data_IF_245887932713
#
_entry.id   IF_245887932713
#
_cell.length_a   1.000
_cell.length_b   1.000
_cell.length_c   1.000
_cell.angle_alpha   90.00
_cell.angle_beta   90.00
_cell.angle_gamma   90.00
#
_symmetry.space_group_name_H-M   'P 1'
#
loop_
_entity.id
_entity.type
_entity.pdbx_description
1 polymer ?
#
# COMPACT_ATOMS: atom_id res chain seq x y z
N UNK A 1 -19.68 -47.75 -63.18
CA UNK A 1 -20.21 -48.53 -61.73
C UNK A 1 -18.36 -49.28 -61.74
N UNK A 2 -18.49 -48.55 -59.87
CA UNK A 2 -17.63 -48.77 -59.53
C UNK A 2 -16.57 -47.67 -59.34
N UNK A 3 -16.08 -47.40 -58.45
CA UNK A 3 -15.75 -47.04 -56.57
C UNK A 3 -14.87 -46.07 -56.06
N UNK A 4 -15.47 -45.02 -55.54
CA UNK A 4 -13.76 -44.48 -54.97
C UNK A 4 -13.30 -44.92 -54.03
N UNK A 5 -12.23 -44.65 -53.25
CA UNK A 5 -11.19 -45.08 -52.73
C UNK A 5 -10.26 -43.53 -51.80
N UNK A 6 -11.44 -43.03 -51.50
CA UNK A 6 -10.72 -41.66 -50.35
C UNK A 6 -9.93 -42.47 -49.28
N UNK A 7 -8.01 -41.44 -49.47
CA UNK A 7 -7.08 -41.60 -48.53
C UNK A 7 -7.44 -41.01 -47.19
N UNK A 8 -7.90 -41.43 -46.34
CA UNK A 8 -7.97 -40.85 -45.06
C UNK A 8 -6.55 -39.71 -44.77
N UNK A 9 -6.49 -38.71 -44.45
CA UNK A 9 -5.17 -38.04 -43.91
C UNK A 9 -5.65 -37.81 -42.40
N UNK A 10 -5.21 -38.03 -41.46
CA UNK A 10 -5.11 -38.18 -40.07
C UNK A 10 -4.94 -36.67 -40.09
N UNK A 11 -5.42 -35.80 -39.32
CA UNK A 11 -4.98 -34.48 -38.90
C UNK A 11 -4.20 -35.01 -37.20
N UNK A 12 -3.02 -34.63 -36.99
CA UNK A 12 -2.89 -35.07 -35.40
C UNK A 12 -3.33 -32.91 -35.03
N UNK A 13 -3.91 -33.07 -33.92
CA UNK A 13 -4.30 -32.06 -33.27
C UNK A 13 -3.35 -32.45 -31.94
N UNK A 14 -1.92 -31.55 -32.26
CA UNK A 14 -1.15 -31.36 -30.98
C UNK A 14 -1.84 -30.41 -30.22
N UNK A 15 -2.85 -31.06 -29.21
CA UNK A 15 -3.07 -30.19 -28.30
C UNK A 15 -1.67 -29.97 -27.74
N UNK A 16 -1.71 -28.85 -27.49
CA UNK A 16 -0.81 -27.92 -26.47
C UNK A 16 -1.77 -27.28 -25.53
N UNK A 17 -1.41 -28.71 -24.08
CA UNK A 17 -2.07 -28.06 -22.69
C UNK A 17 -1.53 -26.50 -22.59
N UNK A 18 -2.10 -25.82 -21.86
CA UNK A 18 -2.19 -24.16 -21.73
C UNK A 18 -1.86 -24.84 -20.52
N UNK A 19 -0.48 -25.24 -19.66
CA UNK A 19 0.19 -24.89 -18.65
C UNK A 19 -0.06 -23.35 -18.25
N UNK A 20 -1.09 -22.76 -17.61
CA UNK A 20 -1.42 -22.02 -17.07
C UNK A 20 -0.75 -21.35 -15.59
N UNK A 21 0.15 -20.04 -15.91
CA UNK A 21 -0.38 -19.49 -14.77
C UNK A 21 0.03 -20.09 -13.20
N UNK A 22 1.13 -20.54 -13.13
CA UNK A 22 1.68 -20.82 -11.63
C UNK A 22 2.78 -19.64 -11.20
N UNK A 23 2.95 -18.66 -11.62
CA UNK A 23 3.99 -17.80 -11.19
C UNK A 23 2.81 -16.45 -10.33
N UNK A 24 2.19 -16.47 -9.71
CA UNK A 24 2.55 -15.12 -8.83
C UNK A 24 1.39 -15.62 -7.54
N UNK A 25 0.45 -16.30 -7.23
CA UNK A 25 -0.50 -16.91 -5.59
C UNK A 25 0.47 -17.37 -4.50
N UNK A 26 1.66 -18.20 -4.79
CA UNK A 26 2.33 -18.93 -4.02
C UNK A 26 3.20 -17.36 -3.68
N UNK A 27 3.64 -17.07 -4.08
CA UNK A 27 4.77 -15.50 -3.75
C UNK A 27 3.75 -14.64 -3.19
N UNK A 28 2.48 -14.06 -3.15
CA UNK A 28 1.23 -13.34 -2.55
C UNK A 28 1.25 -14.14 -1.13
N UNK A 29 1.01 -15.39 -1.51
CA UNK A 29 0.29 -16.24 -0.06
C UNK A 29 1.76 -16.79 1.13
N UNK A 30 3.30 -16.66 0.69
CA UNK A 30 4.39 -16.65 1.23
C UNK A 30 4.54 -15.58 2.10
N UNK A 31 3.97 -13.97 1.91
CA UNK A 31 3.88 -12.80 2.47
C UNK A 31 3.26 -12.47 2.97
N UNK A 32 1.57 -12.91 3.24
CA UNK A 32 1.11 -13.07 3.81
C UNK A 32 1.22 -13.83 5.21
N UNK A 33 1.95 -14.45 4.73
CA UNK A 33 2.60 -15.58 5.61
C UNK A 33 4.05 -14.77 6.80
N UNK A 34 4.52 -13.75 5.96
CA UNK A 34 5.25 -13.32 6.92
C UNK A 34 4.70 -12.52 7.79
N UNK A 35 3.82 -11.38 7.69
CA UNK A 35 2.93 -10.55 8.01
C UNK A 35 2.43 -11.16 9.18
N UNK A 36 1.72 -12.81 9.34
CA UNK A 36 1.35 -13.10 9.75
C UNK A 36 2.42 -14.21 10.95
N UNK A 37 3.49 -14.26 10.63
CA UNK A 37 4.43 -15.63 11.11
C UNK A 37 5.13 -14.45 12.51
N UNK A 38 5.10 -13.73 11.86
CA UNK A 38 6.01 -12.42 13.34
C UNK A 38 5.29 -12.65 14.19
N UNK A 39 4.17 -13.14 14.11
CA UNK A 39 3.52 -13.08 15.91
C UNK A 39 3.69 -14.64 16.12
N UNK A 40 4.71 -15.92 15.62
CA UNK A 40 4.88 -17.05 16.29
C UNK A 40 5.72 -16.91 17.16
N UNK A 41 5.58 -16.95 18.23
CA UNK A 41 6.13 -17.49 19.91
C UNK A 41 7.81 -17.82 20.12
N UNK A 42 8.60 -16.38 21.00
CA UNK A 42 9.45 -17.11 21.75
C UNK A 42 9.16 -15.65 22.82
N UNK A 43 9.54 -15.83 23.82
CA UNK A 43 9.01 -15.44 25.02
C UNK A 43 10.23 -13.99 26.25
N UNK A 44 9.59 -13.04 25.43
CA UNK A 44 9.98 -11.58 26.20
C UNK A 44 9.71 -10.42 24.86
N UNK A 45 8.60 -10.27 24.76
CA UNK A 45 8.51 -9.42 23.04
C UNK A 45 7.39 -7.94 23.75
N UNK A 46 7.08 -7.87 24.83
CA UNK A 46 6.39 -6.42 25.53
C UNK A 46 6.35 -5.40 24.01
N UNK A 47 7.20 -5.18 23.56
CA UNK A 47 7.36 -3.93 22.71
C UNK A 47 7.32 -4.66 21.36
N UNK A 48 6.60 -5.90 21.08
CA UNK A 48 6.55 -6.22 19.39
C UNK A 48 5.20 -5.64 19.49
N UNK A 49 5.24 -5.08 17.70
CA UNK A 49 3.35 -4.73 17.47
C UNK A 49 2.24 -5.39 17.65
N UNK A 50 1.38 -4.97 18.43
CA UNK A 50 0.32 -5.39 18.54
C UNK A 50 -0.52 -6.03 16.98
N UNK A 51 -1.50 -7.05 16.38
CA UNK A 51 -2.53 -6.75 15.81
C UNK A 51 -3.35 -5.45 15.35
N UNK A 52 -3.53 -5.05 14.18
CA UNK A 52 -4.32 -3.64 14.69
C UNK A 52 -6.00 -4.16 14.63
N UNK A 53 -6.26 -5.36 14.23
CA UNK A 53 -7.90 -5.39 14.46
C UNK A 53 -7.66 -6.03 16.48
N UNK A 54 -7.03 -6.12 16.89
CA UNK A 54 -6.96 -7.21 18.38
C UNK A 54 -6.78 -5.05 19.11
N UNK A 55 -6.57 -4.60 18.58
CA UNK A 55 -5.88 -3.01 19.26
C UNK A 55 -7.32 -2.71 19.67
N UNK A 56 -8.18 -2.74 18.38
CA UNK A 56 -9.68 -2.33 18.76
C UNK A 56 -10.93 -2.99 19.01
N UNK A 57 -10.68 -3.98 19.09
CA UNK A 57 -11.80 -5.29 19.15
C UNK A 57 -10.92 -5.63 21.03
N UNK A 58 -9.92 -6.00 21.03
CA UNK A 58 -9.63 -6.76 21.96
C UNK A 58 -9.38 -5.52 23.32
N UNK A 59 -8.49 -4.91 23.28
CA UNK A 59 -7.73 -3.82 24.37
C UNK A 59 -9.24 -2.63 23.99
N UNK A 60 -10.24 -2.28 22.88
CA UNK A 60 -10.89 -1.29 23.35
C UNK A 60 -10.20 -0.14 22.69
N UNK A 61 -9.24 0.34 22.44
CA UNK A 61 -8.93 1.25 21.59
C UNK A 61 -9.78 1.97 20.37
N UNK A 62 -9.77 3.70 20.45
CA UNK A 62 -11.07 4.27 19.35
C UNK A 62 -10.08 4.78 18.51
N UNK A 63 -10.33 5.06 17.16
CA UNK A 63 -9.74 5.96 16.38
C UNK A 63 -9.51 7.12 17.15
N UNK A 64 -8.06 7.85 16.67
CA UNK A 64 -7.21 8.69 17.18
C UNK A 64 -6.92 8.78 18.70
N UNK A 65 -6.82 7.35 19.19
CA UNK A 65 -6.60 7.28 20.37
C UNK A 65 -4.85 7.39 20.73
N UNK A 66 -4.04 6.61 19.24
CA UNK A 66 -3.19 6.75 18.43
C UNK A 66 -2.29 7.96 17.96
N UNK A 67 -2.02 7.35 16.48
CA UNK A 67 -1.39 8.68 15.58
C UNK A 67 -2.47 8.30 14.69
N UNK A 68 -3.31 7.86 14.49
CA UNK A 68 -4.57 7.62 13.25
C UNK A 68 -4.60 9.20 12.77
N UNK A 69 -4.80 10.01 13.64
CA UNK A 69 -5.37 11.18 13.04
C UNK A 69 -4.52 12.30 13.31
N UNK A 70 -3.06 12.14 12.85
CA UNK A 70 -1.77 13.03 13.24
C UNK A 70 -2.17 13.81 11.76
N UNK A 71 -2.44 13.59 10.60
CA UNK A 71 -2.74 14.02 9.71
C UNK A 71 -3.80 15.49 9.91
N UNK A 72 -4.37 15.93 11.07
CA UNK A 72 -4.96 16.63 10.87
C UNK A 72 -4.23 17.70 12.12
N UNK A 73 -3.51 18.55 11.24
CA UNK A 73 -2.30 19.48 12.21
C UNK A 73 -3.18 20.62 12.88
N UNK A 74 -2.41 20.49 14.33
CA UNK A 74 -2.73 21.42 15.40
C UNK A 74 -4.01 20.77 15.84
N UNK A 75 -4.89 19.57 15.76
CA UNK A 75 -5.75 18.88 16.35
C UNK A 75 -5.74 17.92 17.04
N UNK A 76 -6.05 17.67 18.17
CA UNK A 76 -5.84 16.58 18.75
C UNK A 76 -6.43 14.97 17.92
N UNK A 77 -6.14 14.13 18.32
CA UNK A 77 -6.39 13.22 17.80
C UNK A 77 -7.54 12.42 17.74
N UNK A 78 -8.28 12.55 18.97
CA UNK A 78 -9.60 12.71 19.57
C UNK A 78 -10.60 13.17 18.82
N UNK A 79 -10.27 14.55 18.82
CA UNK A 79 -10.79 15.60 18.49
C UNK A 79 -10.85 15.52 16.87
N UNK A 80 -10.02 15.17 16.02
CA UNK A 80 -10.22 14.85 14.62
C UNK A 80 -11.00 13.76 14.45
N UNK A 81 -10.93 12.87 15.33
CA UNK A 81 -11.84 11.70 14.80
C UNK A 81 -13.49 11.59 15.07
N UNK A 82 -13.46 13.02 15.79
CA UNK A 82 -14.91 13.80 15.73
C UNK A 82 -15.56 14.07 14.58
N UNK A 83 -14.40 14.57 13.60
CA UNK A 83 -15.00 15.29 12.29
C UNK A 83 -15.30 14.16 11.43
N UNK A 84 -16.60 14.14 10.61
CA UNK A 84 -17.04 13.03 9.90
C UNK A 84 -16.51 12.92 8.49
N UNK A 85 -16.15 14.04 8.30
CA UNK A 85 -15.24 14.05 6.75
C UNK A 85 -13.65 13.51 6.79
N UNK A 86 -13.24 13.69 8.07
CA UNK A 86 -11.79 12.81 8.19
C UNK A 86 -12.21 11.19 8.84
N UNK A 87 -13.07 11.32 9.74
CA UNK A 87 -12.79 9.92 10.55
C UNK A 87 -13.57 8.90 9.73
N UNK A 88 -14.65 9.58 8.86
CA UNK A 88 -15.39 8.32 7.61
C UNK A 88 -13.85 7.47 7.03
N UNK A 89 -13.46 8.32 5.97
CA UNK A 89 -12.03 7.14 5.13
C UNK A 89 -11.25 6.94 6.08
N UNK A 90 -10.77 7.56 7.17
CA UNK A 90 -9.16 7.20 8.14
C UNK A 90 -9.77 6.07 8.58
N UNK A 91 -10.97 6.19 9.88
CA UNK A 91 -11.30 5.45 10.71
C UNK A 91 -11.93 4.44 10.53
N UNK A 92 -13.06 4.22 9.85
CA UNK A 92 -14.34 3.97 9.88
C UNK A 92 -13.73 2.78 8.34
N UNK A 93 -13.21 3.06 7.64
CA UNK A 93 -13.10 2.81 6.02
C UNK A 93 -11.79 1.95 5.93
N UNK A 94 -10.88 2.11 6.75
CA UNK A 94 -9.42 1.69 6.93
C UNK A 94 -8.89 1.35 8.40
N UNK A 95 -8.31 1.87 9.64
CA UNK A 95 -8.17 1.67 10.49
C UNK A 95 -8.69 0.71 11.37
N UNK A 96 -10.11 0.54 11.51
CA UNK A 96 -11.26 -0.26 12.29
C UNK A 96 -11.03 -1.36 11.59
N UNK A 97 -10.64 -1.12 10.00
CA UNK A 97 -10.99 -2.44 9.36
C UNK A 97 -9.64 -3.24 9.41
N UNK A 98 -8.97 -2.79 9.68
CA UNK A 98 -7.31 -3.66 9.08
C UNK A 98 -7.66 -4.81 9.86
N UNK A 99 -6.90 -5.91 9.19
CA UNK A 99 -6.65 -7.16 9.70
C UNK A 99 -5.72 -7.44 11.37
N UNK A 100 -5.76 -8.39 11.52
CA UNK A 100 -4.72 -8.30 12.92
C UNK A 100 -3.23 -8.71 12.69
N UNK A 101 -2.56 -7.76 11.69
CA UNK A 101 -1.30 -8.04 11.27
C UNK A 101 -0.44 -7.21 12.28
N UNK A 102 0.78 -7.97 12.92
CA UNK A 102 1.87 -6.91 13.61
C UNK A 102 2.58 -5.93 12.67
N UNK A 103 2.19 -4.69 11.94
CA UNK A 103 2.64 -4.29 11.00
C UNK A 103 2.56 -2.49 11.60
N UNK A 104 3.77 -1.64 10.85
CA UNK A 104 3.91 -0.47 11.25
C UNK A 104 3.48 0.20 10.23
N UNK A 105 2.46 1.57 10.49
CA UNK A 105 2.92 2.33 9.50
C UNK A 105 2.91 3.85 9.19
N UNK A 106 2.47 4.54 8.54
CA UNK A 106 2.80 6.22 8.72
C UNK A 106 1.80 6.91 9.09
N UNK A 107 2.49 7.46 10.24
CA UNK A 107 1.53 8.65 10.79
C UNK A 107 1.08 9.50 10.08
N UNK A 108 1.53 10.02 9.20
CA UNK A 108 0.74 11.10 8.61
C UNK A 108 1.21 10.92 6.50
N UNK A 109 0.25 11.03 6.46
CA UNK A 109 0.18 11.30 4.46
C UNK A 109 1.30 12.66 4.46
N UNK A 110 1.69 12.47 2.73
CA UNK A 110 2.13 13.68 2.22
C UNK A 110 3.54 14.26 3.24
N UNK A 111 3.97 13.81 3.78
CA UNK A 111 5.10 14.35 4.75
C UNK A 111 6.75 12.99 3.97
N UNK A 112 7.62 13.43 4.32
CA UNK A 112 8.87 13.21 3.14
C UNK A 112 9.12 11.78 4.13
N UNK A 113 10.66 11.54 4.21
CA UNK A 113 11.11 10.43 4.81
C UNK A 113 11.40 9.99 5.85
N UNK A 114 11.06 10.82 6.37
CA UNK A 114 11.79 10.33 8.12
C UNK A 114 11.15 8.84 8.78
N UNK A 115 12.08 8.42 9.16
CA UNK A 115 11.58 7.05 10.04
C UNK A 115 10.68 6.83 11.23
N UNK A 116 10.73 8.17 12.14
CA UNK A 116 9.70 8.64 12.75
C UNK A 116 8.20 8.71 12.27
N UNK A 117 8.53 8.52 11.07
CA UNK A 117 7.14 8.30 10.39
C UNK A 117 6.32 7.30 10.95
N UNK A 118 6.75 6.22 11.26
CA UNK A 118 5.79 5.00 11.19
C UNK A 118 6.12 4.36 12.42
N UNK A 119 4.55 3.88 12.73
CA UNK A 119 4.07 3.63 14.47
C UNK A 119 3.36 1.97 14.10
N UNK A 120 3.17 1.41 15.14
CA UNK A 120 1.98 0.94 16.12
C UNK A 120 1.68 0.71 17.24
N UNK A 121 0.94 -0.31 17.50
CA UNK A 121 0.38 -0.24 19.11
C UNK A 121 1.11 -0.97 19.89
N UNK A 122 1.35 -1.28 21.04
CA UNK A 122 2.16 -1.64 21.45
C UNK A 122 1.43 -1.98 23.41
N UNK A 123 2.07 -2.92 23.97
CA UNK A 123 1.54 -3.21 25.25
C UNK A 123 2.05 -2.29 26.19
N UNK A 124 1.06 -2.02 27.13
CA UNK A 124 2.00 -0.68 28.38
C UNK A 124 2.91 -1.26 28.73
N UNK A 125 3.14 -2.30 28.63
CA UNK A 125 4.55 -2.91 29.93
C UNK A 125 5.63 -2.61 28.79
N UNK A 126 5.39 -2.12 27.72
CA UNK A 126 7.02 -1.72 26.37
C UNK A 126 7.46 -0.54 27.37
N UNK A 127 8.91 -0.54 27.80
CA UNK A 127 9.36 0.75 28.24
C UNK A 127 9.45 1.79 27.21
N UNK A 128 9.49 1.26 25.96
CA UNK A 128 10.31 1.91 25.04
C UNK A 128 8.99 2.76 24.19
N UNK A 129 7.97 2.51 24.41
CA UNK A 129 6.91 3.31 23.95
C UNK A 129 6.22 4.60 25.05
N UNK A 130 5.46 5.52 24.23
CA UNK A 130 4.74 6.17 24.29
C UNK A 130 3.39 5.96 25.01
N UNK A 131 2.50 6.46 26.00
CA UNK A 131 1.42 6.26 26.12
C UNK A 131 0.03 6.99 24.73
N UNK A 132 -0.40 6.13 24.31
CA UNK A 132 -1.43 6.91 23.35
C UNK A 132 -2.02 7.93 24.24
N UNK A 133 -2.92 8.72 23.51
CA UNK A 133 -3.68 9.62 23.51
C UNK A 133 -4.79 9.26 24.61
N UNK A 134 -5.47 8.34 24.29
CA UNK A 134 -6.88 7.73 25.46
C UNK A 134 -6.63 6.58 25.05
N UNK A 135 -6.64 5.81 26.53
CA UNK A 135 -7.33 4.35 26.09
C UNK A 135 -6.16 3.75 27.22
N UNK A 136 -5.62 2.33 26.67
CA UNK A 136 -4.83 1.16 27.74
C UNK A 136 -3.75 0.91 26.85
N UNK A 137 -3.58 1.20 25.37
CA UNK A 137 -2.13 0.91 25.09
C UNK A 137 -1.13 2.24 24.63
N UNK A 138 0.11 1.73 24.52
CA UNK A 138 1.36 2.57 24.58
C UNK A 138 1.48 2.78 22.62
N UNK A 139 1.65 3.47 22.01
CA UNK A 139 2.24 3.59 20.49
C UNK A 139 3.94 3.81 20.68
N UNK A 140 4.81 3.10 19.34
CA UNK A 140 6.11 2.71 19.93
C UNK A 140 6.24 4.14 18.04
N UNK A 141 7.23 4.41 17.96
CA UNK A 141 8.12 4.43 16.64
C UNK A 141 8.50 2.73 16.33
N UNK A 142 8.21 3.14 14.94
CA UNK A 142 8.82 1.81 14.47
C UNK A 142 10.26 0.97 14.45
N UNK A 143 10.30 0.13 14.05
CA UNK A 143 12.23 0.30 13.73
C UNK A 143 12.42 -0.68 12.78
N UNK A 144 13.34 -0.05 11.53
CA UNK A 144 13.24 -1.46 10.46
C UNK A 144 14.86 -1.91 10.23
N UNK A 145 14.20 -3.19 9.98
CA UNK A 145 15.82 -4.10 9.39
C UNK A 145 15.37 -5.91 9.84
N UNK A 146 16.42 -6.40 9.78
CA UNK A 146 16.27 -8.05 10.19
C UNK A 146 16.05 -7.96 11.64
N UNK A 147 14.92 -8.65 11.71
CA UNK A 147 14.53 -9.18 12.98
C UNK A 147 13.71 -7.69 14.26
N UNK A 148 13.12 -7.17 13.06
CA UNK A 148 13.00 -5.57 13.23
C UNK A 148 11.48 -5.51 12.83
N UNK A 149 10.93 -4.60 13.54
CA UNK A 149 9.01 -4.39 12.81
C UNK A 149 9.12 -4.29 11.27
N UNK A 150 8.17 -4.99 11.05
CA UNK A 150 7.17 -4.52 9.75
C UNK A 150 6.73 -3.88 9.63
N UNK A 151 7.59 -3.02 8.87
CA UNK A 151 6.79 -1.96 7.75
C UNK A 151 6.07 -1.75 6.77
N UNK A 152 4.83 -1.65 6.73
CA UNK A 152 3.32 -1.71 5.60
C UNK A 152 4.58 -1.22 3.91
N UNK A 153 5.39 0.18 4.12
CA UNK A 153 5.76 0.82 3.29
C UNK A 153 7.32 -0.31 2.89
N UNK A 154 7.36 -1.35 3.39
CA UNK A 154 8.04 -2.52 2.68
C UNK A 154 7.80 -3.17 1.85
N UNK A 155 6.51 -3.36 1.46
CA UNK A 155 6.09 -4.22 0.29
C UNK A 155 6.06 -3.35 -0.98
N UNK A 156 6.87 -4.44 -1.97
CA UNK A 156 6.26 -3.77 -3.13
C UNK A 156 4.81 -3.38 -3.55
N UNK A 157 4.82 -2.45 -4.56
CA UNK A 157 3.39 -2.19 -4.55
C UNK A 157 2.29 -2.69 -5.23
N UNK A 158 2.34 -3.72 -6.34
CA UNK A 158 1.86 -4.82 -7.09
C UNK A 158 1.32 -5.65 -5.36
N UNK A 159 2.24 -6.16 -4.07
CA UNK A 159 2.27 -6.97 -3.41
C UNK A 159 0.75 -6.06 -1.92
N UNK A 160 1.15 -4.86 -1.72
CA UNK A 160 0.02 -4.10 -0.79
C UNK A 160 -0.71 -4.33 -1.65
N UNK A 161 -1.37 -3.96 -3.14
CA UNK A 161 -2.54 -3.45 -3.29
C UNK A 161 -3.32 -5.49 -3.33
N UNK A 162 -2.37 -6.75 -3.44
CA UNK A 162 -3.16 -7.95 -3.14
C UNK A 162 -3.36 -7.96 -1.91
N UNK A 163 -2.55 -7.49 -0.99
CA UNK A 163 -2.60 -7.99 0.61
C UNK A 163 -4.42 -6.97 0.63
N UNK A 164 -4.34 -5.54 0.37
CA UNK A 164 -5.29 -4.86 0.23
C UNK A 164 -6.49 -5.32 -0.19
N UNK A 165 -6.71 -6.24 -1.43
CA UNK A 165 -7.60 -6.91 -1.69
C UNK A 165 -8.69 -8.39 -0.89
N UNK A 166 -7.03 -8.71 -0.88
CA UNK A 166 -7.30 -9.79 0.35
C UNK A 166 -8.13 -9.45 2.09
N UNK A 167 -7.65 -8.61 2.37
CA UNK A 167 -8.15 -8.25 3.45
C UNK A 167 -9.21 -7.26 3.35
N UNK A 168 -9.70 -7.10 1.64
CA UNK A 168 -11.19 -6.08 2.06
C UNK A 168 -10.43 -4.80 2.19
N UNK A 169 -9.41 -3.92 2.21
CA UNK A 169 -8.49 -2.65 2.49
C UNK A 169 -9.22 -2.01 1.04
N UNK A 170 -9.27 -0.48 1.23
CA UNK A 170 -9.05 0.41 0.38
C UNK A 170 -7.82 0.22 -0.09
N UNK A 171 -7.41 0.22 -1.47
CA UNK A 171 -5.58 -0.03 -1.38
C UNK A 171 -5.21 1.23 -1.79
N UNK A 172 -5.62 2.39 -1.76
CA UNK A 172 -5.52 3.75 -2.44
C UNK A 172 -5.02 4.11 -0.22
N UNK A 173 -5.96 4.12 0.42
CA UNK A 173 -5.26 4.70 1.89
C UNK A 173 -4.76 3.54 2.04
N UNK A 174 -4.52 2.11 2.17
CA UNK A 174 -3.17 1.47 2.13
C UNK A 174 -1.86 2.05 1.74
N UNK A 175 -2.45 2.26 0.48
CA UNK A 175 -0.62 3.33 0.02
C UNK A 175 -0.51 4.79 0.07
N UNK A 176 -1.51 5.49 0.70
CA UNK A 176 -1.24 6.85 1.87
C UNK A 176 -0.21 6.52 3.02
N UNK A 177 -0.64 5.41 3.38
CA UNK A 177 -0.25 4.78 4.74
C UNK A 177 1.04 4.30 4.86
N UNK A 178 1.54 3.20 3.95
CA UNK A 178 2.35 2.80 3.15
C UNK A 178 3.75 3.73 2.68
N UNK A 179 3.79 4.64 1.87
CA UNK A 179 4.41 5.28 1.41
C UNK A 179 4.50 6.84 1.23
N UNK A 180 5.89 6.79 1.24
CA UNK A 180 5.94 9.06 1.43
C UNK A 180 5.30 9.49 -0.20
N UNK A 181 4.73 10.24 0.02
CA UNK A 181 3.78 11.02 -0.75
C UNK A 181 5.03 11.97 -1.68
N UNK A 182 4.75 12.09 -2.80
CA UNK A 182 5.79 12.77 -3.94
C UNK A 182 5.79 13.93 -3.11
N UNK A 183 6.60 15.22 -2.81
CA UNK A 183 6.24 16.60 -2.24
C UNK A 183 6.21 17.51 -3.54
N UNK A 184 6.08 17.30 -4.94
CA UNK A 184 6.56 18.18 -5.90
C UNK A 184 5.47 18.80 -6.81
N UNK A 185 5.20 18.32 -8.44
CA UNK A 185 4.04 18.38 -8.81
C UNK A 185 3.22 17.24 -8.77
N UNK A 186 2.12 17.29 -9.61
CA UNK A 186 0.56 16.55 -9.51
C UNK A 186 1.69 15.11 -10.58
N UNK A 187 0.94 14.02 -10.67
CA UNK A 187 1.30 12.95 -11.09
C UNK A 187 1.41 12.93 -12.85
N UNK A 188 0.23 13.72 -13.24
CA UNK A 188 -0.15 13.97 -14.74
C UNK A 188 1.08 15.17 -14.81
N UNK A 189 1.88 15.57 -14.47
CA UNK A 189 2.87 16.89 -14.47
C UNK A 189 4.00 16.25 -14.57
N UNK A 190 4.53 15.01 -14.45
CA UNK A 190 5.85 14.33 -13.93
C UNK A 190 5.43 12.40 -15.02
N UNK A 191 4.07 12.77 -15.39
CA UNK A 191 3.82 11.23 -16.27
C UNK A 191 4.77 10.90 -17.28
N UNK A 192 5.47 12.15 -17.64
CA UNK A 192 6.22 11.99 -19.54
C UNK A 192 7.82 11.20 -18.84
N UNK A 193 8.42 11.36 -17.46
CA UNK A 193 9.06 10.66 -17.50
C UNK A 193 9.55 9.17 -17.10
N UNK A 194 8.10 8.37 -17.17
CA UNK A 194 8.21 7.23 -17.01
C UNK A 194 7.46 6.93 -18.72
N UNK A 195 7.86 7.65 -19.74
CA UNK A 195 7.44 7.49 -21.22
C UNK A 195 6.06 7.64 -21.05
N UNK A 196 5.16 8.31 -20.64
CA UNK A 196 4.01 8.56 -21.02
C UNK A 196 3.66 9.79 -21.78
N UNK A 197 2.37 9.88 -22.32
CA UNK A 197 1.83 11.17 -22.80
C UNK A 197 1.77 12.24 -21.71
N UNK A 198 2.46 13.14 -21.73
CA UNK A 198 2.00 14.50 -20.81
C UNK A 198 0.45 15.07 -21.57
N UNK A 199 -0.31 15.58 -20.33
CA UNK A 199 -1.35 15.69 -20.49
C UNK A 199 -1.25 17.32 -21.30
N UNK A 200 -2.16 18.53 -21.95
CA UNK A 200 -1.50 19.60 -22.54
C UNK A 200 -1.74 20.58 -21.14
N UNK A 201 -2.27 20.29 -20.07
CA UNK A 201 -2.00 21.11 -19.48
C UNK A 201 -1.14 21.15 -17.88
N UNK A 202 0.33 19.85 -18.56
CA UNK A 202 1.10 19.41 -17.35
C UNK A 202 2.33 20.60 -17.68
N UNK A 203 2.54 20.69 -15.92
CA UNK A 203 3.46 21.75 -16.14
C UNK A 203 4.73 20.98 -16.74
N UNK A 204 5.75 21.88 -17.25
CA UNK A 204 7.00 21.19 -17.69
C UNK A 204 8.43 21.02 -16.87
N UNK A 205 8.96 19.58 -17.15
CA UNK A 205 9.65 18.77 -15.87
C UNK A 205 10.95 19.73 -16.19
N UNK A 206 11.26 20.42 -15.19
CA UNK A 206 12.75 20.72 -14.91
C UNK A 206 13.39 20.48 -15.02
N UNK A 207 15.20 20.22 -15.16
CA UNK A 207 15.72 19.67 -14.78
C UNK A 207 15.94 19.17 -13.57
N UNK A 208 15.77 20.30 -12.52
CA UNK A 208 15.57 20.07 -10.97
C UNK A 208 14.54 18.94 -10.42
N UNK A 209 13.20 18.80 -11.27
CA UNK A 209 12.25 17.80 -10.99
C UNK A 209 12.94 16.45 -11.33
N UNK A 210 13.14 16.85 -12.90
CA UNK A 210 14.25 15.39 -13.26
C UNK A 210 14.90 14.57 -12.43
N UNK A 211 16.10 15.85 -11.82
CA UNK A 211 16.91 15.00 -10.92
C UNK A 211 16.34 13.99 -9.73
N UNK A 212 14.82 14.75 -8.95
CA UNK A 212 14.45 14.11 -8.18
C UNK A 212 13.96 12.94 -8.41
N UNK A 213 12.98 13.21 -9.64
CA UNK A 213 12.09 11.76 -10.36
C UNK A 213 13.39 10.60 -10.24
N UNK A 214 14.78 11.16 -10.94
CA UNK A 214 15.28 9.94 -11.19
C UNK A 214 15.91 9.36 -10.07
N UNK A 215 15.91 10.00 -9.24
CA UNK A 215 16.47 9.41 -7.48
C UNK A 215 15.15 8.62 -6.79
N UNK A 216 14.07 9.39 -7.20
CA UNK A 216 12.63 7.99 -7.17
C UNK A 216 13.15 7.19 -7.71
N UNK A 217 13.22 6.81 -8.92
CA UNK A 217 13.36 5.82 -10.26
C UNK A 217 14.42 5.35 -9.53
N UNK A 218 15.52 5.70 -9.06
CA UNK A 218 16.67 4.82 -8.90
C UNK A 218 16.97 3.93 -7.53
N UNK A 219 16.21 4.79 -6.40
CA UNK A 219 16.03 3.96 -5.34
C UNK A 219 14.98 2.46 -5.36
N UNK A 220 14.57 2.47 -6.47
CA UNK A 220 13.44 1.41 -6.22
C UNK A 220 11.97 0.90 -5.64
N UNK A 221 12.09 2.33 -4.72
CA UNK A 221 10.87 2.33 -3.26
C UNK A 221 9.82 3.04 -4.07
N UNK A 222 8.40 2.20 -3.13
CA UNK A 222 7.31 3.08 -3.95
C UNK A 222 6.77 4.63 -3.30
N UNK A 223 6.64 5.06 -4.16
CA UNK A 223 6.36 6.55 -4.09
C UNK A 223 4.71 6.82 -4.67
N UNK A 224 4.06 7.54 -3.33
CA UNK A 224 2.60 7.61 -4.12
C UNK A 224 2.38 8.98 -4.30
N UNK A 225 1.67 9.63 -5.45
CA UNK A 225 1.32 10.67 -6.14
C UNK A 225 -0.01 11.24 -6.12
N UNK A 226 -0.61 12.33 -6.04
CA UNK A 226 -1.77 12.93 -5.93
C UNK A 226 -1.91 13.24 -7.71
N UNK A 227 -2.98 13.16 -7.88
CA UNK A 227 -3.46 14.02 -9.02
C UNK A 227 -3.69 15.41 -8.83
N UNK A 228 -4.53 15.98 -9.80
CA UNK A 228 -4.77 17.12 -10.30
C UNK A 228 -5.94 17.53 -9.10
N UNK A 229 -6.50 15.99 -9.16
CA UNK A 229 -8.13 16.27 -8.75
C UNK A 229 -7.81 16.37 -6.87
N UNK A 230 -6.73 16.39 -6.48
CA UNK A 230 -6.15 16.68 -5.12
C UNK A 230 -6.01 15.34 -4.13
N UNK A 231 -7.03 15.44 -3.50
CA UNK A 231 -7.42 14.29 -2.32
C UNK A 231 -8.13 12.90 -2.83
N UNK A 232 -8.83 13.14 -4.24
CA UNK A 232 -9.50 11.88 -4.65
C UNK A 232 -9.01 11.80 -5.84
N UNK A 233 -9.40 10.19 -6.68
CA UNK A 233 -8.45 9.70 -7.68
C UNK A 233 -8.95 10.41 -9.09
N UNK A 234 -7.99 10.61 -10.19
CA UNK A 234 -6.58 9.64 -9.96
C UNK A 234 -5.51 9.16 -9.28
N UNK A 235 -4.74 8.21 -8.71
CA UNK A 235 -3.93 8.88 -8.22
C UNK A 235 -2.61 7.88 -8.95
N UNK A 236 -1.39 8.09 -8.46
CA UNK A 236 0.13 7.42 -9.42
C UNK A 236 0.71 6.35 -7.84
N UNK A 237 1.34 5.70 -8.30
CA UNK A 237 2.52 5.19 -7.48
C UNK A 237 3.87 4.76 -8.60
N UNK A 238 4.99 5.46 -7.88
CA UNK A 238 5.88 5.10 -8.68
C UNK A 238 6.69 4.13 -7.84
N UNK A 239 7.42 2.86 -8.63
CA UNK A 239 8.26 1.88 -7.81
C UNK A 239 9.11 1.70 -8.82
N UNK A 240 10.50 2.48 -8.66
CA UNK A 240 11.35 2.46 -9.07
C UNK A 240 11.29 2.90 -11.06
N UNK A 241 11.55 2.24 -11.72
CA UNK A 241 11.02 2.10 -13.43
C UNK A 241 9.81 1.80 -13.20
N UNK A 242 8.99 1.67 -13.03
CA UNK A 242 7.47 1.21 -13.02
C UNK A 242 6.65 2.39 -12.76
N UNK A 243 5.80 2.74 -13.27
CA UNK A 243 4.35 3.57 -12.87
C UNK A 243 3.10 3.03 -13.14
N UNK A 244 2.44 3.18 -11.90
CA UNK A 244 0.84 2.71 -11.91
C UNK A 244 0.31 3.86 -11.73
N UNK A 245 -1.18 3.56 -12.49
CA UNK A 245 -2.05 4.61 -12.26
C UNK A 245 -3.44 3.65 -11.59
N UNK A 246 -4.17 4.79 -10.27
CA UNK A 246 -5.31 4.05 -9.80
C UNK A 246 -6.10 5.01 -10.19
N UNK A 247 -7.62 4.56 -10.94
CA UNK A 247 -8.61 4.89 -11.12
C UNK A 247 -9.86 4.42 -10.36
N UNK A 248 -10.32 5.49 -10.08
CA UNK A 248 -11.97 4.61 -9.71
C UNK A 248 -12.59 4.00 -10.96
N UNK A 249 -13.59 3.05 -9.75
CA UNK A 249 -14.55 2.52 -10.81
C UNK A 249 -15.85 2.98 -10.59
N UNK A 250 -16.66 2.14 -9.34
CA UNK A 250 -17.93 2.48 -9.04
C UNK A 250 -17.83 3.55 -8.43
N UNK A 251 -17.43 3.37 -7.40
CA UNK A 251 -16.81 4.79 -6.36
C UNK A 251 -15.49 5.25 -5.82
N UNK A 252 -15.32 6.15 -5.45
CA UNK A 252 -14.04 6.53 -5.13
C UNK A 252 -12.97 5.55 -4.00
N UNK A 253 -13.82 4.81 -3.41
CA UNK A 253 -13.54 3.95 -2.61
C UNK A 253 -12.77 2.68 -3.46
N UNK A 254 -13.27 2.24 -4.40
CA UNK A 254 -12.68 1.43 -5.33
C UNK A 254 -11.92 1.58 -6.37
N UNK A 255 -10.30 1.54 -6.13
CA UNK A 255 -9.54 1.89 -6.85
C UNK A 255 -9.15 0.85 -7.88
N UNK A 256 -8.82 1.00 -8.76
CA UNK A 256 -8.15 0.17 -10.21
C UNK A 256 -6.86 0.32 -10.24
N UNK A 257 -6.15 -0.45 -10.05
CA UNK A 257 -4.20 -0.07 -10.47
C UNK A 257 -4.17 -0.80 -11.43
N UNK A 258 -3.66 -0.27 -12.87
CA UNK A 258 -2.70 -0.67 -13.61
C UNK A 258 -1.45 0.15 -13.67
N UNK A 259 -0.52 -0.95 -13.75
CA UNK A 259 0.86 -0.96 -14.41
C UNK A 259 0.36 -0.21 -15.78
N UNK A 260 1.14 1.01 -16.20
CA UNK A 260 1.07 1.73 -17.31
C UNK A 260 2.74 2.13 -18.16
N UNK A 261 3.49 2.16 -16.96
CA UNK A 261 5.16 1.67 -17.52
C UNK A 261 6.13 0.93 -16.83
N UNK A 262 6.78 0.63 -17.33
CA UNK A 262 8.35 -0.36 -16.66
C UNK A 262 7.80 -1.37 -16.25
N UNK A 263 6.39 -1.81 -16.24
CA UNK A 263 5.89 -3.67 -16.03
C UNK A 263 6.58 -4.55 -17.08
N UNK A 264 6.46 -5.46 -17.39
CA UNK A 264 6.95 -7.10 -18.18
C UNK A 264 5.45 -6.73 -18.54
N UNK A 265 5.37 -6.80 -20.08
CA UNK A 265 4.16 -7.33 -20.89
C UNK A 265 3.50 -8.68 -20.22
N UNK A 266 2.06 -8.47 -19.66
CA UNK A 266 1.38 -9.47 -19.08
C UNK A 266 1.55 -10.74 -20.33
N UNK A 267 2.18 -11.54 -20.22
CA UNK A 267 2.32 -12.74 -21.48
C UNK A 267 1.16 -13.48 -21.04
#
# INVERSE_FOLDING_TARGET
>A
MMVQLRALSSALVASCSVAALAADITSLVQRDTRLRSAGAVEPSSECKCLGWRDAYNKYGQLCGDGHEMDIAEGVTGPTAAGIATLSKPICWQYYINLPNDPFCMRKKWGTGESAEAEWCYVSPDCQKSMPAQRGKLHTKNCTRGPGKDIALGSLKFQQLVGWAYVNKIPSHLAAQFAYVTWPGMNFEDVQEFWGLEAPLYAAPITADVRNLLQAVADSGRATFMKGNAGEHPPYAVAEGKKFFIGTARESEDDISWSCVAGCAPSR
#
